data_IF_240469366168
#
_entry.id   IF_240469366168
#
_cell.length_a   1.000
_cell.length_b   1.000
_cell.length_c   1.000
_cell.angle_alpha   90.00
_cell.angle_beta   90.00
_cell.angle_gamma   90.00
#
_symmetry.space_group_name_H-M   'P 1'
#
loop_
_entity.id
_entity.type
_entity.pdbx_description
1 polymer ?
#
# COMPACT_ATOMS: atom_id res chain seq x y z
N UNK A 1 -10.68 -27.60 17.67
CA UNK A 1 -9.02 -26.60 18.13
C UNK A 1 -8.21 -26.83 17.27
N UNK A 2 -7.36 -26.46 16.61
CA UNK A 2 -6.15 -26.31 15.63
C UNK A 2 -5.27 -26.34 16.52
N UNK A 3 -4.67 -27.21 16.85
CA UNK A 3 -3.30 -27.41 17.44
C UNK A 3 -2.32 -25.86 17.11
N UNK A 4 -1.89 -25.86 18.34
CA UNK A 4 -0.74 -24.63 18.20
C UNK A 4 0.12 -24.76 16.81
N UNK A 5 0.28 -26.05 16.53
CA UNK A 5 1.82 -26.51 15.67
C UNK A 5 0.57 -26.04 14.14
N UNK A 6 -0.40 -26.39 13.82
CA UNK A 6 -1.06 -26.27 13.04
C UNK A 6 -1.31 -24.53 12.41
N UNK A 7 -2.00 -23.78 13.51
CA UNK A 7 -1.73 -22.50 13.07
C UNK A 7 -0.66 -21.63 12.72
N UNK A 8 0.33 -21.98 13.27
CA UNK A 8 1.82 -21.31 13.19
C UNK A 8 1.93 -21.86 12.05
N UNK A 9 2.11 -23.54 11.91
CA UNK A 9 2.11 -23.80 9.45
C UNK A 9 1.39 -22.83 9.22
N UNK A 10 0.44 -22.95 9.37
CA UNK A 10 -0.69 -21.68 8.72
C UNK A 10 -0.79 -20.36 8.37
N UNK A 11 -0.38 -20.02 9.55
CA UNK A 11 0.02 -18.53 9.92
C UNK A 11 0.99 -18.28 8.66
N UNK A 12 2.49 -19.39 8.85
CA UNK A 12 4.30 -18.48 8.51
C UNK A 12 3.38 -19.59 6.79
N UNK A 13 2.50 -20.13 6.42
CA UNK A 13 2.11 -20.20 4.95
C UNK A 13 1.31 -18.86 4.30
N UNK A 14 0.71 -18.32 5.18
CA UNK A 14 -0.21 -17.34 4.59
C UNK A 14 0.89 -15.69 4.47
N UNK A 15 1.67 -15.67 5.57
CA UNK A 15 3.03 -14.67 5.26
C UNK A 15 3.92 -15.14 3.92
N UNK A 16 4.06 -16.24 3.79
CA UNK A 16 4.96 -16.54 2.45
C UNK A 16 4.09 -16.74 1.15
N UNK A 17 2.82 -16.75 1.17
CA UNK A 17 2.18 -16.47 -0.02
C UNK A 17 2.45 -15.63 -1.30
N UNK A 18 2.28 -14.31 -0.61
CA UNK A 18 2.40 -13.50 -1.64
C UNK A 18 3.72 -13.77 -2.07
N UNK A 19 5.10 -13.74 -1.00
CA UNK A 19 6.75 -14.02 -2.00
C UNK A 19 6.40 -15.40 -2.65
N UNK A 20 5.63 -16.40 -2.82
CA UNK A 20 5.53 -17.44 -3.65
C UNK A 20 5.19 -17.17 -4.88
N UNK A 21 4.11 -16.38 -4.77
CA UNK A 21 3.70 -15.86 -6.15
C UNK A 21 4.80 -14.51 -6.97
N UNK A 22 5.43 -13.64 -6.27
CA UNK A 22 5.88 -12.79 -6.42
C UNK A 22 7.48 -13.32 -7.32
N UNK A 23 7.73 -14.31 -6.39
CA UNK A 23 9.15 -14.97 -7.17
C UNK A 23 8.81 -15.31 -8.50
N UNK A 24 7.87 -16.11 -9.34
CA UNK A 24 8.08 -17.12 -10.02
C UNK A 24 8.01 -16.07 -11.36
N UNK A 25 6.75 -14.78 -11.21
CA UNK A 25 6.76 -13.70 -11.66
C UNK A 25 7.71 -12.75 -11.81
N UNK A 26 8.99 -12.63 -11.15
CA UNK A 26 9.79 -11.23 -11.46
C UNK A 26 10.76 -12.41 -11.79
N UNK A 27 10.85 -13.51 -11.78
CA UNK A 27 11.48 -13.89 -13.10
C UNK A 27 11.17 -14.38 -14.17
N UNK A 28 10.13 -14.51 -14.65
CA UNK A 28 9.58 -14.30 -15.44
C UNK A 28 9.57 -12.87 -16.37
N UNK A 29 9.28 -12.07 -15.57
CA UNK A 29 9.51 -10.59 -16.21
C UNK A 29 11.08 -10.24 -16.51
N UNK A 30 11.96 -11.05 -15.59
CA UNK A 30 13.73 -10.75 -15.94
C UNK A 30 13.98 -11.60 -17.39
N UNK A 31 13.41 -12.76 -17.39
CA UNK A 31 14.02 -13.75 -18.89
C UNK A 31 12.58 -12.60 -19.69
N UNK A 32 12.18 -12.17 -19.98
CA UNK A 32 11.08 -11.46 -20.55
C UNK A 32 11.72 -9.90 -21.36
N UNK A 33 12.67 -10.00 -20.15
CA UNK A 33 13.53 -8.53 -20.72
C UNK A 33 14.59 -8.79 -21.68
N UNK A 34 15.09 -10.14 -21.61
CA UNK A 34 16.29 -10.53 -22.05
C UNK A 34 17.73 -10.17 -21.38
N UNK A 35 17.62 -10.90 -20.23
CA UNK A 35 19.37 -10.76 -19.79
C UNK A 35 19.90 -11.88 -20.88
N UNK A 36 20.14 -11.59 -21.51
CA UNK A 36 21.33 -12.02 -22.53
C UNK A 36 22.72 -11.52 -22.37
N UNK A 37 23.65 -12.56 -21.82
CA UNK A 37 24.84 -11.50 -21.68
C UNK A 37 25.72 -10.99 -23.14
N UNK A 38 25.24 -11.33 -23.91
CA UNK A 38 25.67 -10.16 -25.35
C UNK A 38 25.17 -8.87 -24.87
N UNK A 39 24.41 -8.49 -23.88
CA UNK A 39 23.75 -7.67 -23.92
C UNK A 39 24.14 -6.50 -22.75
N UNK A 40 25.14 -7.29 -22.15
CA UNK A 40 25.58 -6.53 -20.53
C UNK A 40 27.11 -5.13 -21.43
N UNK A 41 27.66 -5.47 -22.52
CA UNK A 41 28.12 -4.61 -23.19
C UNK A 41 27.34 -3.18 -23.62
N UNK A 42 26.10 -3.26 -23.67
CA UNK A 42 24.93 -1.84 -24.07
C UNK A 42 24.57 -1.60 -22.87
N UNK A 43 24.02 -2.50 -21.66
CA UNK A 43 23.53 -2.39 -20.33
C UNK A 43 24.41 -1.28 -19.78
N UNK A 44 25.98 -1.82 -19.86
CA UNK A 44 27.01 -0.78 -19.35
C UNK A 44 27.27 0.96 -19.67
N UNK A 45 27.02 0.93 -21.23
CA UNK A 45 27.18 1.85 -21.97
C UNK A 45 26.05 2.72 -21.09
N UNK A 46 24.87 1.92 -21.47
CA UNK A 46 23.82 2.66 -20.76
C UNK A 46 23.79 3.51 -18.84
N UNK A 47 24.31 2.52 -18.20
CA UNK A 47 24.34 2.40 -16.90
C UNK A 47 26.10 3.80 -16.88
N UNK A 48 26.85 4.08 -17.80
CA UNK A 48 27.57 5.23 -17.74
C UNK A 48 27.21 6.38 -18.07
N UNK A 49 26.06 6.13 -19.42
CA UNK A 49 25.22 7.29 -19.60
C UNK A 49 24.40 7.90 -18.32
N UNK A 50 23.55 7.06 -17.57
CA UNK A 50 23.27 7.23 -16.66
C UNK A 50 23.69 8.39 -15.16
N UNK A 51 24.96 7.27 -14.93
CA UNK A 51 25.74 7.78 -14.25
C UNK A 51 26.31 9.41 -14.05
N UNK A 52 26.45 10.00 -15.19
CA UNK A 52 26.78 11.40 -15.89
C UNK A 52 26.06 12.08 -15.64
N UNK A 53 25.08 12.00 -15.17
CA UNK A 53 23.27 12.89 -14.91
C UNK A 53 23.00 13.65 -16.14
N UNK A 54 23.15 13.09 -16.96
CA UNK A 54 22.98 13.94 -18.44
C UNK A 54 22.10 13.57 -18.84
N UNK A 55 20.36 13.83 -19.80
CA UNK A 55 19.19 12.85 -20.24
C UNK A 55 20.40 11.78 -20.94
N UNK A 56 19.37 10.68 -21.32
CA UNK A 56 19.50 9.78 -22.41
C UNK A 56 19.64 10.17 -23.80
N UNK A 57 18.56 11.19 -23.83
CA UNK A 57 18.50 11.84 -25.49
C UNK A 57 19.63 12.81 -25.85
N UNK A 58 20.65 13.43 -25.10
CA UNK A 58 21.60 13.78 -25.82
C UNK A 58 23.05 12.54 -26.27
N UNK A 59 22.82 11.25 -25.81
CA UNK A 59 23.36 10.38 -26.09
C UNK A 59 22.85 9.20 -26.97
N UNK A 60 21.42 9.86 -27.79
CA UNK A 60 20.96 9.02 -28.46
C UNK A 60 21.27 8.33 -29.41
N UNK A 61 22.49 9.38 -30.60
CA UNK A 61 22.85 8.67 -31.77
C UNK A 61 24.19 7.87 -31.30
N UNK A 62 24.84 8.43 -29.91
CA UNK A 62 25.70 6.97 -29.39
C UNK A 62 25.27 5.82 -29.07
N UNK A 63 23.91 5.53 -28.19
CA UNK A 63 23.05 4.73 -27.94
C UNK A 63 23.00 3.81 -28.60
N UNK A 64 22.07 4.70 -30.21
CA UNK A 64 21.46 3.65 -31.63
C UNK A 64 22.66 3.22 -32.24
N UNK A 65 23.77 3.68 -32.53
CA UNK A 65 25.05 3.66 -33.17
C UNK A 65 25.64 1.82 -32.48
N UNK A 66 25.67 2.09 -31.27
CA UNK A 66 26.13 1.00 -30.61
C UNK A 66 25.30 -0.15 -30.30
N UNK A 67 23.62 0.28 -30.17
CA UNK A 67 22.55 -0.64 -30.18
C UNK A 67 22.52 -1.99 -31.88
N UNK A 68 23.04 -1.04 -32.89
CA UNK A 68 23.21 -1.76 -34.43
C UNK A 68 24.58 -2.15 -34.21
N UNK A 69 25.59 -2.19 -33.41
CA UNK A 69 27.05 -3.12 -33.34
C UNK A 69 26.23 -4.31 -32.82
N UNK A 70 25.39 -4.09 -31.63
CA UNK A 70 25.41 -5.35 -30.90
C UNK A 70 24.09 -6.12 -31.29
N UNK A 71 22.95 -5.81 -32.70
CA UNK A 71 22.29 -6.45 -33.60
C UNK A 71 20.81 -6.16 -32.63
N UNK A 72 21.06 -5.36 -31.73
CA UNK A 72 19.81 -4.83 -30.64
C UNK A 72 18.56 -4.25 -31.63
N UNK A 73 17.47 -4.90 -31.92
CA UNK A 73 15.92 -4.52 -32.21
C UNK A 73 16.17 -2.95 -31.33
N UNK A 74 15.04 -2.43 -32.25
CA UNK A 74 14.94 -1.08 -31.42
C UNK A 74 13.79 -1.16 -30.22
N UNK A 75 12.99 -2.13 -30.12
CA UNK A 75 11.58 -2.61 -28.93
C UNK A 75 12.75 -3.08 -27.58
N UNK A 76 13.73 -3.95 -28.13
CA UNK A 76 14.47 -4.40 -26.86
C UNK A 76 15.65 -3.74 -26.30
N UNK A 77 16.04 -3.09 -27.23
CA UNK A 77 16.77 -1.59 -26.86
C UNK A 77 15.90 -0.75 -25.93
N UNK A 78 14.61 -0.27 -26.04
CA UNK A 78 13.95 0.36 -25.37
C UNK A 78 13.11 -0.41 -23.96
N UNK A 79 13.28 -1.66 -24.02
CA UNK A 79 13.23 -2.37 -22.88
C UNK A 79 14.30 -2.52 -21.73
N UNK A 80 15.57 -2.43 -22.28
CA UNK A 80 16.94 -2.58 -21.71
C UNK A 80 17.06 -1.66 -20.93
N UNK A 81 16.92 -0.29 -21.61
CA UNK A 81 17.18 1.69 -21.46
C UNK A 81 15.98 1.55 -20.00
N UNK A 82 14.65 0.99 -20.20
CA UNK A 82 13.38 1.36 -19.22
C UNK A 82 13.78 0.01 -17.94
N UNK A 83 14.32 -0.98 -18.48
CA UNK A 83 14.68 -1.41 -17.16
C UNK A 83 15.87 -0.90 -16.08
N UNK A 84 16.88 -0.07 -16.78
CA UNK A 84 17.82 0.68 -16.17
C UNK A 84 17.30 1.69 -15.31
N UNK A 85 16.39 2.46 -16.07
CA UNK A 85 15.74 3.85 -15.49
C UNK A 85 14.67 3.53 -14.53
N UNK A 86 14.00 2.46 -14.20
CA UNK A 86 13.17 2.28 -13.58
C UNK A 86 13.29 0.29 -13.14
N UNK A 87 14.13 0.27 -12.31
CA UNK A 87 14.52 -1.53 -12.04
C UNK A 87 13.15 -2.09 -10.89
N UNK A 88 12.52 -2.79 -11.96
CA UNK A 88 11.70 -3.47 -10.97
C UNK A 88 12.14 -4.45 -10.02
N UNK A 89 12.11 -4.02 -8.99
CA UNK A 89 12.53 -4.95 -7.53
C UNK A 89 11.23 -5.84 -7.54
N UNK A 90 12.10 -6.69 -6.48
CA UNK A 90 10.60 -8.15 -6.26
C UNK A 90 9.47 -7.30 -5.43
N UNK A 91 10.21 -6.39 -4.33
CA UNK A 91 8.82 -5.12 -4.03
C UNK A 91 7.85 -5.02 -4.63
N UNK A 92 7.53 -4.64 -5.88
CA UNK A 92 6.93 -4.06 -6.82
C UNK A 92 6.09 -5.67 -7.31
N UNK A 93 6.47 -6.53 -7.55
CA UNK A 93 5.93 -8.10 -7.79
C UNK A 93 5.12 -8.38 -6.44
N UNK A 94 5.38 -8.14 -5.41
CA UNK A 94 4.51 -8.40 -4.54
C UNK A 94 3.11 -7.53 -4.20
N UNK A 95 3.29 -6.11 -5.02
CA UNK A 95 2.41 -5.94 -5.11
C UNK A 95 1.23 -6.03 -6.30
N UNK A 96 1.95 -7.26 -7.22
CA UNK A 96 1.09 -7.41 -8.26
C UNK A 96 -0.11 -8.40 -8.40
N UNK A 97 0.06 -9.70 -7.32
CA UNK A 97 -0.75 -10.45 -6.62
C UNK A 97 -1.77 -9.69 -6.18
N UNK A 98 -2.07 -8.91 -5.10
CA UNK A 98 -2.80 -8.13 -4.50
C UNK A 98 -3.64 -7.08 -5.46
N UNK A 99 -2.67 -6.93 -6.49
CA UNK A 99 -3.58 -5.75 -7.38
C UNK A 99 -4.99 -6.78 -8.74
N UNK A 100 -4.06 -7.84 -8.89
CA UNK A 100 -4.63 -8.72 -9.68
C UNK A 100 -6.33 -9.24 -9.32
N UNK A 101 -6.16 -9.52 -7.63
CA UNK A 101 -7.22 -9.95 -7.27
C UNK A 101 -8.20 -9.28 -6.04
N UNK A 102 -7.92 -8.03 -6.50
CA UNK A 102 -8.44 -6.21 -5.92
C UNK A 102 -9.83 -6.23 -7.06
N UNK A 103 -9.99 -6.95 -8.11
CA UNK A 103 -11.64 -5.85 -8.61
C UNK A 103 -12.67 -7.31 -8.35
N UNK A 104 -11.75 -8.87 -8.26
CA UNK A 104 -12.66 -9.99 -7.49
C UNK A 104 -13.09 -9.61 -6.53
N UNK A 105 -12.25 -9.43 -5.39
CA UNK A 105 -12.27 -9.29 -3.88
C UNK A 105 -13.49 -8.31 -3.83
N UNK A 106 -13.64 -6.56 -4.92
CA UNK A 106 -14.24 -5.99 -5.01
C UNK A 106 -16.31 -6.51 -5.79
N UNK A 107 -15.96 -6.97 -6.43
CA UNK A 107 -17.01 -7.66 -6.64
C UNK A 107 -17.78 -8.57 -5.95
N UNK A 108 -17.46 -9.30 -5.29
CA UNK A 108 -17.59 -10.31 -3.86
C UNK A 108 -18.50 -9.32 -2.94
N UNK A 109 -17.21 -8.41 -2.43
CA UNK A 109 -17.85 -7.11 -1.71
C UNK A 109 -18.88 -6.52 -1.86
N UNK A 110 -18.98 -6.33 -3.35
CA UNK A 110 -20.32 -5.47 -4.02
C UNK A 110 -21.64 -6.13 -3.77
N UNK A 111 -21.26 -7.66 -4.07
CA UNK A 111 -22.53 -8.44 -3.94
C UNK A 111 -23.33 -8.68 -2.62
N UNK A 112 -22.25 -8.68 -1.41
CA UNK A 112 -23.09 -8.19 -0.07
C UNK A 112 -23.04 -6.76 0.20
N UNK A 113 -22.28 -5.96 -0.18
CA UNK A 113 -22.12 -4.37 0.33
C UNK A 113 -23.78 -3.87 -0.34
N UNK A 114 -24.17 -4.47 -1.68
CA UNK A 114 -25.05 -3.95 -2.34
C UNK A 114 -26.92 -4.05 -1.17
N UNK A 115 -27.32 -5.30 -0.50
CA UNK A 115 -28.25 -5.64 -0.06
C UNK A 115 -28.05 -5.29 1.38
N UNK A 116 -26.55 -5.43 1.97
CA UNK A 116 -26.84 -4.70 3.44
C UNK A 116 -26.55 -3.24 3.47
N UNK A 117 -26.25 -2.11 2.52
CA UNK A 117 -26.42 -0.80 2.48
C UNK A 117 -27.64 -0.39 2.94
N UNK A 118 -28.96 -0.92 2.76
CA UNK A 118 -30.45 -0.25 2.84
C UNK A 118 -30.23 -0.78 4.15
N UNK A 119 -29.98 -1.69 4.86
CA UNK A 119 -29.75 -2.02 6.51
C UNK A 119 -29.47 -1.50 7.34
N UNK A 120 -27.72 -1.41 6.99
CA UNK A 120 -27.00 -0.68 7.31
C UNK A 120 -27.94 1.37 7.63
N UNK A 121 -28.28 1.65 6.40
CA UNK A 121 -28.99 3.27 6.25
C UNK A 121 -30.19 3.02 7.59
N UNK A 122 -30.84 2.25 7.60
CA UNK A 122 -32.05 1.78 8.42
C UNK A 122 -31.64 2.01 10.00
N UNK A 123 -30.68 0.86 10.07
CA UNK A 123 -30.03 1.30 11.49
C UNK A 123 -29.13 2.54 12.04
N UNK A 124 -29.32 2.88 11.14
CA UNK A 124 -28.18 4.20 10.71
C UNK A 124 -29.82 5.63 11.70
N UNK A 125 -30.46 5.40 10.93
CA UNK A 125 -31.99 6.10 11.14
C UNK A 125 -32.32 5.59 12.22
N UNK A 126 -32.40 4.61 12.63
CA UNK A 126 -32.71 3.94 14.06
C UNK A 126 -31.86 4.57 14.98
N UNK A 127 -30.75 3.99 15.24
CA UNK A 127 -29.83 4.79 16.27
C UNK A 127 -29.57 6.05 16.34
N UNK A 128 -29.35 7.00 15.14
CA UNK A 128 -28.76 8.45 15.10
C UNK A 128 -30.11 8.96 15.14
N UNK A 129 -30.80 9.21 13.89
CA UNK A 129 -31.83 10.13 13.72
C UNK A 129 -33.02 9.80 14.87
N UNK A 130 -33.18 8.60 15.33
CA UNK A 130 -34.26 8.48 16.55
C UNK A 130 -33.66 8.97 17.47
N UNK A 131 -32.41 9.16 17.77
CA UNK A 131 -31.77 9.04 19.04
C UNK A 131 -32.09 7.65 19.77
N UNK A 132 -31.83 6.57 19.14
CA UNK A 132 -32.08 5.09 19.84
C UNK A 132 -30.77 5.28 20.29
N UNK A 133 -29.44 5.38 20.13
CA UNK A 133 -28.31 5.74 20.60
C UNK A 133 -28.27 6.11 22.21
N UNK A 134 -29.08 7.87 22.66
CA UNK A 134 -29.32 8.33 23.65
C UNK A 134 -30.49 7.48 24.37
N UNK A 135 -31.33 6.94 23.72
CA UNK A 135 -32.60 5.88 24.43
C UNK A 135 -31.82 4.83 25.43
N UNK A 136 -30.70 3.87 24.57
CA UNK A 136 -30.24 3.12 25.36
C UNK A 136 -29.33 3.26 26.30
N UNK A 137 -28.47 4.60 25.71
CA UNK A 137 -27.81 4.92 26.89
C UNK A 137 -28.12 5.73 28.34
N UNK A 138 -29.46 6.26 28.38
CA UNK A 138 -30.54 6.20 29.47
C UNK A 138 -30.80 5.48 29.88
N UNK A 139 -31.70 3.73 29.35
CA UNK A 139 -31.83 2.90 29.89
C UNK A 139 -31.10 2.48 30.28
N UNK A 140 -29.34 2.01 30.22
CA UNK A 140 -28.28 1.57 30.63
C UNK A 140 -28.01 2.20 32.05
N UNK A 141 -28.54 3.44 32.16
CA UNK A 141 -28.02 4.33 33.16
C UNK A 141 -29.04 4.30 34.25
N UNK A 142 -30.33 3.91 33.66
CA UNK A 142 -31.42 3.82 34.81
C UNK A 142 -31.13 2.44 35.55
N UNK A 143 -30.67 1.20 34.85
CA UNK A 143 -30.17 -0.18 35.37
C UNK A 143 -29.41 0.11 36.24
N UNK A 144 -28.01 0.55 35.81
CA UNK A 144 -26.63 0.74 36.53
C UNK A 144 -26.47 1.79 36.62
N UNK A 145 -26.22 2.42 38.31
CA UNK A 145 -26.05 3.57 39.04
C UNK A 145 -24.61 4.91 38.34
N UNK A 146 -23.98 4.19 37.02
CA UNK A 146 -22.96 4.98 36.67
C UNK A 146 -23.59 6.22 35.82
N UNK A 147 -22.81 6.80 36.66
CA UNK A 147 -22.83 8.05 36.54
C UNK A 147 -21.88 8.40 34.78
N UNK A 148 -22.63 8.67 34.38
CA UNK A 148 -22.02 8.82 33.08
C UNK A 148 -20.90 10.60 33.06
N UNK A 149 -19.90 9.85 33.32
CA UNK A 149 -19.00 11.45 33.45
C UNK A 149 -19.14 11.50 31.92
N UNK A 150 -19.49 12.63 31.44
CA UNK A 150 -20.04 13.23 30.08
C UNK A 150 -18.20 13.90 30.18
N UNK A 151 -17.14 13.71 29.02
CA UNK A 151 -16.54 14.53 28.27
C UNK A 151 -17.18 15.69 27.82
N UNK A 152 -16.80 16.84 27.79
CA UNK A 152 -17.28 17.65 27.20
C UNK A 152 -17.09 17.99 25.84
N UNK A 153 -18.31 17.67 24.99
CA UNK A 153 -17.97 17.98 23.95
C UNK A 153 -16.89 19.59 23.15
N UNK A 154 -15.83 19.15 22.31
CA UNK A 154 -15.01 20.13 22.16
C UNK A 154 -15.43 20.63 21.08
N UNK A 155 -17.16 21.06 20.66
CA UNK A 155 -17.24 21.65 19.80
C UNK A 155 -17.87 23.21 20.29
N UNK A 156 -17.97 23.64 20.68
CA UNK A 156 -18.02 24.65 21.44
C UNK A 156 -16.40 26.22 21.57
N UNK A 157 -15.28 26.06 20.70
CA UNK A 157 -14.65 26.48 20.14
C UNK A 157 -13.54 26.44 21.03
N UNK A 158 -12.26 26.33 20.60
CA UNK A 158 -11.01 25.85 20.25
C UNK A 158 -10.36 26.85 20.58
N UNK A 159 -10.62 27.47 21.43
CA UNK A 159 -9.92 28.40 22.28
C UNK A 159 -9.26 28.03 23.74
N UNK A 160 -9.21 26.97 24.17
CA UNK A 160 -8.63 25.95 25.16
C UNK A 160 -7.58 25.44 24.83
N UNK A 161 -7.74 24.90 23.54
CA UNK A 161 -6.87 23.72 22.91
C UNK A 161 -5.40 24.41 23.61
N UNK A 162 -5.14 25.71 23.24
CA UNK A 162 -3.88 26.72 23.10
C UNK A 162 -3.99 26.59 24.90
N UNK A 163 -4.40 26.43 25.65
CA UNK A 163 -4.31 26.86 27.56
C UNK A 163 -3.57 25.56 27.59
N UNK A 164 -3.89 24.83 27.06
CA UNK A 164 -4.13 23.24 27.93
C UNK A 164 -2.24 22.86 27.17
N UNK A 165 -2.08 23.28 25.61
CA UNK A 165 -0.85 23.23 25.12
C UNK A 165 0.28 23.86 25.64
N UNK A 166 -0.07 24.85 25.88
CA UNK A 166 0.81 26.25 26.57
C UNK A 166 1.20 25.90 28.18
N UNK A 167 0.28 24.87 28.57
CA UNK A 167 0.66 24.41 29.81
C UNK A 167 1.34 23.11 30.09
N UNK A 168 1.37 22.32 28.84
CA UNK A 168 2.35 21.14 28.28
C UNK A 168 3.64 21.48 28.15
N UNK A 169 3.34 22.47 27.37
CA UNK A 169 5.24 23.37 26.63
C UNK A 169 5.78 23.79 28.13
N UNK A 170 5.23 23.78 29.54
CA UNK A 170 5.74 24.48 30.64
C UNK A 170 6.59 23.12 31.63
N UNK A 171 6.55 22.10 31.00
CA UNK A 171 6.85 20.54 32.05
C UNK A 171 8.08 20.89 31.36
N UNK A 172 9.27 21.22 32.42
CA UNK A 172 10.53 20.71 32.03
C UNK A 172 10.73 19.15 31.76
N UNK A 173 11.35 19.04 30.55
CA UNK A 173 11.70 17.60 29.53
C UNK A 173 12.97 17.55 30.47
N UNK A 174 12.68 16.51 31.41
CA UNK A 174 14.31 16.28 31.35
C UNK A 174 15.11 15.36 30.42
N UNK A 175 16.20 15.93 30.34
CA UNK A 175 17.15 15.19 29.04
C UNK A 175 17.94 14.57 30.40
N UNK A 176 17.73 13.18 30.22
CA UNK A 176 18.09 11.25 30.06
C UNK A 176 17.94 11.08 28.97
#
# INVERSE_FOLDING_TARGET
>A
MATGSEGLLTSVLILLAPLFFAIPLSLGWRWWIGTEPEHEHYREKVRRVLDSGIPLRRYRSELDSEARRFMIGTERQGRIESDLLFPLKIQHFLLLPILAIWPIIGLFAALFAIPLMPLLRFLEWLLISKKGLLRFAKLLQSITRWEVIGIPKLDDGAKRLDQVLASIHRLPITVF
#
